data_IF_672346728848
#
_entry.id   IF_672346728848
#
_cell.length_a   1.000
_cell.length_b   1.000
_cell.length_c   1.000
_cell.angle_alpha   90.00
_cell.angle_beta   90.00
_cell.angle_gamma   90.00
#
_symmetry.space_group_name_H-M   'P 1'
#
loop_
_entity.id
_entity.type
_entity.pdbx_description
1 polymer ?
#
# COMPACT_ATOMS: atom_id res chain seq x y z
N UNK A 1 27.97 9.91 -8.76
CA UNK A 1 26.40 10.15 -8.17
C UNK A 1 25.95 8.63 -7.76
N UNK A 2 25.89 7.47 -8.78
CA UNK A 2 25.12 6.58 -8.43
C UNK A 2 25.83 5.49 -7.02
N UNK A 3 27.04 5.56 -7.02
CA UNK A 3 27.70 4.98 -6.26
C UNK A 3 27.09 5.34 -4.20
N UNK A 4 26.78 6.52 -4.47
CA UNK A 4 26.41 7.25 -2.67
C UNK A 4 25.09 6.79 -2.73
N UNK A 5 23.97 6.91 -3.66
CA UNK A 5 22.87 6.55 -3.26
C UNK A 5 22.73 5.77 -3.00
N UNK A 6 23.04 4.42 -3.53
CA UNK A 6 23.21 2.87 -3.57
C UNK A 6 23.53 2.40 -2.12
N UNK A 7 24.68 3.01 -1.88
CA UNK A 7 24.92 3.14 -0.39
C UNK A 7 24.40 3.44 0.82
N UNK A 8 23.55 4.56 0.50
CA UNK A 8 22.76 5.22 1.20
C UNK A 8 20.94 4.05 1.44
N UNK A 9 20.54 4.14 0.45
CA UNK A 9 19.68 2.89 0.08
C UNK A 9 20.12 1.26 1.04
N UNK A 10 21.44 0.71 0.93
CA UNK A 10 21.53 -0.22 1.67
C UNK A 10 21.93 -0.37 2.99
N UNK A 11 22.15 1.29 3.49
CA UNK A 11 22.50 1.50 5.49
C UNK A 11 21.21 1.62 5.86
N UNK A 12 20.05 2.18 4.81
CA UNK A 12 18.99 2.77 5.59
C UNK A 12 18.07 1.06 5.74
N UNK A 13 18.38 0.22 4.40
CA UNK A 13 17.78 -1.26 4.55
C UNK A 13 18.18 -1.75 5.49
N UNK A 14 19.44 -1.77 5.93
CA UNK A 14 20.19 -2.98 6.91
C UNK A 14 19.71 -2.52 8.90
N UNK A 15 19.49 -0.97 8.51
CA UNK A 15 18.97 -0.25 10.26
C UNK A 15 17.55 -0.64 10.23
N UNK A 16 17.15 -0.73 9.14
CA UNK A 16 15.15 -0.68 9.32
C UNK A 16 14.60 -1.57 8.66
N UNK A 17 15.01 -2.67 9.14
CA UNK A 17 14.29 -4.38 8.75
C UNK A 17 12.86 -4.06 8.80
N UNK A 18 12.00 -3.29 9.40
CA UNK A 18 10.63 -3.30 9.80
C UNK A 18 10.13 -2.18 9.10
N UNK A 19 10.47 -0.99 8.45
CA UNK A 19 9.67 -0.56 8.04
C UNK A 19 8.81 -0.72 6.83
N UNK A 20 7.93 -0.74 6.88
CA UNK A 20 7.43 -1.26 5.80
C UNK A 20 7.00 -0.62 4.89
N UNK A 21 8.41 -0.60 4.09
CA UNK A 21 8.05 -0.25 2.69
C UNK A 21 7.64 -1.65 1.94
N UNK A 22 6.42 -1.64 1.65
CA UNK A 22 6.10 -2.66 0.50
C UNK A 22 6.71 -1.73 -0.50
N UNK A 23 7.80 -2.57 -1.02
CA UNK A 23 8.19 -2.49 -2.07
C UNK A 23 7.31 -3.15 -3.39
N UNK A 24 6.59 -2.63 -4.13
CA UNK A 24 5.61 -3.89 -5.04
C UNK A 24 6.64 -5.56 -5.21
N UNK A 25 7.75 -5.16 -5.52
CA UNK A 25 8.95 -6.51 -5.95
C UNK A 25 9.51 -6.82 -5.03
N UNK A 26 9.26 -6.62 -3.78
CA UNK A 26 9.81 -7.99 -2.36
C UNK A 26 8.54 -8.16 -2.11
N UNK A 27 9.61 -9.56 -2.11
CA UNK A 27 8.46 -10.42 -1.33
C UNK A 27 8.12 -10.25 0.14
N UNK A 28 6.60 -10.41 0.56
CA UNK A 28 5.96 -10.21 1.74
C UNK A 28 6.42 -10.85 2.89
N UNK A 29 6.67 -10.27 3.97
CA UNK A 29 7.38 -10.66 4.92
C UNK A 29 6.46 -12.11 5.51
N UNK A 30 7.17 -13.56 6.38
CA UNK A 30 6.31 -14.60 6.68
C UNK A 30 5.77 -13.81 7.92
N UNK A 31 4.39 -14.72 7.60
CA UNK A 31 2.90 -14.38 8.42
C UNK A 31 2.40 -12.51 8.17
N UNK A 32 2.91 -12.03 7.32
CA UNK A 32 1.97 -10.81 6.61
C UNK A 32 0.82 -11.51 5.66
N UNK A 33 0.05 -10.44 5.86
CA UNK A 33 -1.78 -10.90 5.48
C UNK A 33 -1.24 -10.99 3.79
N UNK A 34 -1.73 -11.90 3.28
CA UNK A 34 -1.60 -12.16 1.78
C UNK A 34 -2.49 -11.33 0.96
N UNK A 35 -1.68 -10.52 0.19
CA UNK A 35 -2.39 -9.13 -0.57
C UNK A 35 -1.69 -9.40 -1.99
N UNK A 36 -0.85 -10.38 -1.83
CA UNK A 36 0.32 -10.88 -3.28
C UNK A 36 -0.71 -10.83 -4.79
N UNK A 37 -1.72 -10.89 -4.50
CA UNK A 37 -2.79 -11.04 -6.05
C UNK A 37 -3.01 -10.23 -6.54
N UNK A 38 -3.29 -8.73 -5.56
CA UNK A 38 -3.59 -7.50 -5.87
C UNK A 38 -2.75 -7.39 -6.54
N UNK A 39 -1.50 -7.00 -5.80
CA UNK A 39 -0.17 -6.73 -6.27
C UNK A 39 0.39 -6.94 -7.55
N UNK A 40 0.09 -7.88 -8.00
CA UNK A 40 0.48 -7.97 -9.60
C UNK A 40 -0.43 -7.08 -10.50
N UNK A 41 -1.24 -6.67 -9.74
CA UNK A 41 -2.30 -5.54 -11.00
C UNK A 41 -1.83 -4.29 -11.00
N UNK A 42 -1.01 -4.01 -10.03
CA UNK A 42 -0.28 -3.01 -10.25
C UNK A 42 0.20 -2.26 -11.02
N UNK A 43 1.49 -3.29 -11.30
CA UNK A 43 2.05 -3.36 -12.90
C UNK A 43 3.90 -3.30 -12.05
N UNK A 44 4.71 -3.34 -13.09
CA UNK A 44 6.10 -3.70 -12.84
C UNK A 44 6.99 -2.76 -12.51
N UNK A 45 6.47 -1.39 -13.31
CA UNK A 45 7.47 -0.37 -13.05
C UNK A 45 7.20 0.46 -12.84
N UNK A 46 7.63 1.57 -11.56
CA UNK A 46 6.97 2.81 -11.34
C UNK A 46 7.32 4.11 -12.67
N UNK A 47 5.89 4.39 -12.65
CA UNK A 47 5.58 5.51 -14.11
C UNK A 47 6.21 6.99 -13.27
N UNK A 48 5.71 7.25 -11.57
CA UNK A 48 5.94 8.56 -11.64
C UNK A 48 6.06 8.55 -9.66
N UNK A 49 7.19 9.60 -9.32
CA UNK A 49 6.94 9.60 -8.23
C UNK A 49 6.58 11.26 -7.44
N UNK A 50 5.38 11.38 -6.53
CA UNK A 50 5.40 12.72 -6.14
C UNK A 50 5.22 12.40 -4.80
N UNK A 51 6.18 13.76 -3.98
CA UNK A 51 6.71 13.71 -2.62
C UNK A 51 6.12 15.30 -2.65
N UNK A 52 5.72 15.28 -1.34
CA UNK A 52 5.27 16.35 -0.32
C UNK A 52 5.20 16.31 1.31
N UNK A 53 5.41 17.60 1.92
CA UNK A 53 5.91 17.38 2.93
C UNK A 53 5.94 16.13 4.25
N UNK A 54 4.75 15.41 4.26
CA UNK A 54 4.57 14.13 5.17
C UNK A 54 3.63 13.48 3.91
N UNK A 55 3.78 13.09 2.57
CA UNK A 55 3.42 12.28 1.80
C UNK A 55 4.23 12.11 0.84
N UNK A 56 4.45 11.02 0.52
CA UNK A 56 4.63 10.23 -0.48
C UNK A 56 3.73 9.36 -1.57
N UNK A 57 3.80 9.93 -3.10
CA UNK A 57 2.88 8.74 -3.81
C UNK A 57 3.86 8.03 -5.01
N UNK A 58 3.52 6.45 -5.46
CA UNK A 58 4.62 6.45 -6.55
C UNK A 58 3.03 5.82 -7.41
N UNK A 59 3.59 6.27 -8.16
CA UNK A 59 2.16 5.71 -9.13
C UNK A 59 2.88 4.49 -10.11
N UNK A 60 2.13 3.74 -10.66
CA UNK A 60 2.37 2.36 -11.59
C UNK A 60 1.37 1.85 -12.29
N UNK A 61 1.39 1.72 -13.77
CA UNK A 61 0.61 1.78 -14.87
C UNK A 61 -1.40 0.81 -14.43
N UNK A 62 -1.21 0.06 -13.26
CA UNK A 62 -2.43 -0.64 -12.53
C UNK A 62 -2.52 -0.05 -11.33
N UNK A 63 -2.36 1.67 -10.80
CA UNK A 63 -2.56 1.92 -9.52
C UNK A 63 -1.47 2.70 -8.83
N UNK A 64 -1.63 2.72 -7.77
CA UNK A 64 -1.00 3.94 -6.98
C UNK A 64 -0.90 3.61 -5.06
N UNK A 65 0.64 3.88 -5.06
CA UNK A 65 1.06 3.59 -3.38
C UNK A 65 1.02 4.64 -2.71
N UNK A 66 0.55 5.20 -1.71
CA UNK A 66 0.86 6.08 -0.91
C UNK A 66 1.09 5.67 0.30
N UNK A 67 2.05 6.52 0.47
CA UNK A 67 3.16 6.21 1.81
C UNK A 67 2.73 7.78 2.99
N UNK A 68 2.86 7.54 3.52
CA UNK A 68 3.22 8.93 5.05
C UNK A 68 4.37 9.00 5.94
N UNK A 69 5.26 9.88 6.05
CA UNK A 69 6.10 10.50 7.19
C UNK A 69 5.72 10.41 8.23
N UNK A 70 5.63 8.85 9.36
CA UNK A 70 5.67 8.61 10.56
C UNK A 70 6.49 9.82 11.35
N UNK A 71 5.01 10.55 12.04
CA UNK A 71 6.00 11.32 13.38
C UNK A 71 5.27 10.78 14.74
N UNK A 72 5.22 9.90 14.50
CA UNK A 72 4.79 9.16 15.89
C UNK A 72 5.93 8.69 16.82
N UNK A 73 5.77 8.48 18.00
CA UNK A 73 6.57 8.36 19.01
C UNK A 73 6.63 6.40 19.40
N UNK A 74 7.78 6.26 19.13
CA UNK A 74 8.50 4.86 18.85
C UNK A 74 8.96 4.02 17.83
N UNK A 75 8.82 5.27 16.56
CA UNK A 75 8.88 4.84 15.30
C UNK A 75 10.26 5.20 14.63
N UNK A 76 11.12 4.78 13.37
CA UNK A 76 11.59 5.40 13.28
C UNK A 76 11.18 6.66 12.42
N UNK A 77 11.98 7.77 12.89
CA UNK A 77 11.65 8.92 12.24
C UNK A 77 12.67 9.07 11.00
N UNK A 78 11.86 9.75 9.70
CA UNK A 78 12.08 9.46 8.91
C UNK A 78 11.64 8.26 7.76
N UNK A 79 11.25 7.72 8.20
CA UNK A 79 10.84 6.74 6.51
C UNK A 79 9.54 6.69 6.71
N UNK A 80 9.18 6.44 4.96
CA UNK A 80 7.83 6.76 4.66
C UNK A 80 7.14 5.24 4.83
N UNK A 81 5.92 5.07 5.52
CA UNK A 81 5.23 3.66 5.90
C UNK A 81 4.00 3.94 4.89
N UNK A 82 3.76 2.67 4.66
CA UNK A 82 3.14 2.81 3.78
C UNK A 82 1.70 2.57 4.47
N UNK A 83 0.94 3.43 3.73
CA UNK A 83 -0.66 4.27 4.04
C UNK A 83 -1.51 3.25 3.51
N UNK A 84 -1.58 3.34 2.00
CA UNK A 84 -3.04 2.50 1.20
C UNK A 84 -2.57 2.39 -0.06
N UNK A 85 -3.14 1.40 -0.79
CA UNK A 85 -2.48 0.78 -2.15
C UNK A 85 -3.54 0.89 -2.35
N UNK A 86 -3.66 1.25 -4.11
CA UNK A 86 -5.10 1.56 -4.83
C UNK A 86 -4.86 1.08 -6.12
N UNK A 87 -5.51 -0.57 -6.46
CA UNK A 87 -5.44 -1.18 -7.97
C UNK A 87 -6.44 0.16 -8.62
N UNK A 88 -6.33 0.08 -9.55
CA UNK A 88 -7.24 0.65 -10.48
C UNK A 88 -8.25 -0.62 -11.59
N UNK A 89 -9.48 -0.73 -11.39
CA UNK A 89 -10.32 -1.67 -11.98
C UNK A 89 -10.20 -1.33 -13.25
N UNK A 90 -10.63 0.31 -13.71
CA UNK A 90 -10.76 0.52 -14.81
C UNK A 90 -9.32 1.68 -15.01
N UNK A 91 -9.09 1.43 -16.54
CA UNK A 91 -7.97 2.95 -17.14
C UNK A 91 -8.24 3.27 -17.50
N UNK A 92 -8.04 4.55 -18.07
CA UNK A 92 -8.10 5.25 -19.79
C UNK A 92 -6.64 4.71 -20.11
N UNK A 93 -5.75 5.17 -19.76
CA UNK A 93 -4.35 4.89 -20.15
C UNK A 93 -3.81 4.38 -19.05
N UNK A 94 -2.29 3.77 -19.40
CA UNK A 94 -1.68 3.43 -18.21
C UNK A 94 -1.32 4.20 -17.55
N UNK A 95 -1.65 3.75 -16.22
CA UNK A 95 -1.19 4.61 -14.78
C UNK A 95 -2.35 5.36 -14.46
N UNK A 96 -3.25 5.86 -15.16
CA UNK A 96 -4.46 6.86 -15.14
C UNK A 96 -5.48 6.04 -15.05
N UNK A 97 -6.47 6.33 -13.99
CA UNK A 97 -7.71 5.95 -13.53
C UNK A 97 -8.64 6.24 -14.38
N UNK A 98 -9.73 5.82 -14.84
CA UNK A 98 -10.66 6.07 -15.27
C UNK A 98 -11.63 7.35 -15.12
N UNK A 99 -12.00 8.14 -15.43
CA UNK A 99 -13.44 9.00 -14.80
C UNK A 99 -14.43 8.63 -14.29
N UNK A 100 -14.80 8.99 -12.78
CA UNK A 100 -15.53 7.83 -11.95
C UNK A 100 -15.88 6.63 -11.94
N UNK A 101 -14.32 6.06 -12.21
CA UNK A 101 -14.54 4.41 -12.25
C UNK A 101 -13.91 4.03 -10.59
N UNK A 102 -13.84 4.77 -9.20
CA UNK A 102 -13.35 4.74 -8.51
C UNK A 102 -14.56 3.45 -7.64
N UNK A 103 -15.10 3.44 -7.73
CA UNK A 103 -16.49 1.98 -6.81
C UNK A 103 -15.43 0.77 -7.38
N UNK A 104 -14.74 0.40 -8.61
CA UNK A 104 -14.21 -0.74 -9.22
C UNK A 104 -12.26 -0.40 -9.10
N UNK A 105 -12.17 -0.18 -8.44
CA UNK A 105 -11.08 -0.07 -7.48
C UNK A 105 -10.66 -1.02 -6.39
N UNK A 106 -9.78 -1.86 -6.51
CA UNK A 106 -9.52 -2.53 -4.90
C UNK A 106 -8.45 -1.12 -4.01
N UNK A 107 -8.99 -1.64 -3.11
CA UNK A 107 -8.08 -0.37 -2.12
C UNK A 107 -7.37 -1.06 -0.63
N UNK A 108 -6.57 -0.89 -0.65
CA UNK A 108 -5.96 -1.78 0.38
C UNK A 108 -5.27 -0.84 1.99
N UNK A 109 -5.75 -0.88 2.80
CA UNK A 109 -5.09 -0.35 3.80
C UNK A 109 -4.58 -0.26 4.87
N UNK A 110 -3.47 0.27 5.02
CA UNK A 110 -2.57 -0.11 6.32
C UNK A 110 -2.89 0.50 7.58
N UNK A 111 -3.72 0.26 8.17
CA UNK A 111 -4.37 0.36 9.62
C UNK A 111 -2.72 0.12 10.63
N UNK A 112 -2.83 1.22 11.18
CA UNK A 112 -1.62 1.12 12.67
C UNK A 112 -2.53 0.83 13.92
N UNK A 113 -2.32 -0.19 14.37
CA UNK A 113 -3.13 -0.46 16.04
C UNK A 113 -2.27 -0.15 17.28
N UNK A 114 -2.57 1.05 17.77
CA UNK A 114 -2.00 0.59 19.02
C UNK A 114 -2.53 0.31 20.51
N UNK A 115 -2.05 -0.53 21.02
CA UNK A 115 -2.76 -0.55 23.08
C UNK A 115 -4.00 -1.46 22.71
N UNK A 116 -4.62 -1.21 23.87
CA UNK A 116 -5.92 -2.15 24.46
C UNK A 116 -6.72 -2.65 23.14
N UNK A 117 -6.56 -2.42 21.87
CA UNK A 117 -7.85 -2.67 20.57
C UNK A 117 -7.38 -3.89 20.16
N UNK A 118 -6.17 -4.66 20.95
CA UNK A 118 -5.91 -5.97 20.53
C UNK A 118 -6.58 -6.94 21.60
N UNK A 119 -6.92 -6.44 22.69
CA UNK A 119 -7.61 -7.40 23.17
C UNK A 119 -9.06 -8.07 23.28
N UNK A 120 -9.63 -7.72 22.08
CA UNK A 120 -10.93 -8.04 21.68
C UNK A 120 -10.75 -8.95 20.22
N UNK A 121 -9.86 -9.05 19.77
CA UNK A 121 -9.62 -9.46 18.07
C UNK A 121 -10.05 -11.32 18.44
N UNK A 122 -10.84 -11.65 17.41
CA UNK A 122 -10.69 -13.06 17.85
C UNK A 122 -9.75 -13.82 16.61
N UNK A 123 -9.45 -15.46 16.98
CA UNK A 123 -8.48 -15.91 16.27
C UNK A 123 -8.52 -15.89 14.62
N UNK A 124 -9.80 -15.36 13.79
CA UNK A 124 -9.85 -15.36 12.73
C UNK A 124 -9.43 -13.85 12.08
N UNK A 125 -9.79 -13.15 12.95
CA UNK A 125 -9.38 -11.56 12.62
C UNK A 125 -7.58 -11.49 12.34
N UNK A 126 -6.66 -12.08 13.26
CA UNK A 126 -5.42 -12.22 13.15
C UNK A 126 -5.02 -12.37 11.86
N UNK A 127 -5.59 -12.99 10.77
CA UNK A 127 -4.97 -13.21 9.51
C UNK A 127 -4.75 -12.08 9.23
N UNK A 128 -5.56 -11.19 9.51
CA UNK A 128 -5.24 -9.26 8.88
C UNK A 128 -3.97 -8.80 9.35
N UNK A 129 -3.70 -9.04 9.94
CA UNK A 129 -2.82 -8.67 11.05
C UNK A 129 -1.19 -8.93 11.24
N UNK A 130 -0.53 -7.55 10.98
CA UNK A 130 1.12 -8.27 11.24
C UNK A 130 1.63 -7.43 12.38
N UNK A 131 2.34 -8.36 12.98
CA UNK A 131 3.35 -7.55 14.26
C UNK A 131 4.84 -7.38 13.56
N UNK A 132 4.93 -6.30 13.80
CA UNK A 132 6.18 -5.70 13.77
C UNK A 132 7.43 -5.73 14.63
N UNK A 133 8.76 -5.68 14.57
CA UNK A 133 9.52 -5.91 15.21
C UNK A 133 9.53 -5.02 16.54
N UNK A 134 9.21 -3.85 16.30
CA UNK A 134 8.66 -3.23 17.39
C UNK A 134 7.56 -3.53 18.31
N UNK A 135 6.88 -4.65 18.23
CA UNK A 135 5.88 -4.68 18.73
C UNK A 135 4.25 -4.37 18.31
N UNK A 136 4.32 -3.25 17.62
CA UNK A 136 3.48 -2.44 17.45
C UNK A 136 2.46 -3.89 15.86
N UNK A 137 1.24 -3.23 16.04
CA UNK A 137 0.46 -3.99 15.02
C UNK A 137 -0.12 -3.41 13.48
N UNK A 138 0.16 -3.75 12.77
CA UNK A 138 -0.46 -3.31 11.70
C UNK A 138 -1.46 -4.68 11.14
N UNK A 139 -2.94 -3.56 10.98
CA UNK A 139 -4.14 -4.45 10.01
C UNK A 139 -4.08 -3.96 8.48
N UNK A 140 -3.86 -4.93 7.99
CA UNK A 140 -4.24 -4.43 6.73
C UNK A 140 -5.57 -4.95 6.29
N UNK A 141 -6.21 -4.00 5.61
CA UNK A 141 -7.75 -4.26 4.96
C UNK A 141 -7.90 -3.84 3.38
N UNK A 142 -8.62 -4.94 3.06
CA UNK A 142 -8.85 -5.01 1.57
C UNK A 142 -10.03 -4.64 0.99
N UNK A 143 -10.61 -3.99 0.74
CA UNK A 143 -11.35 -3.25 -0.21
C UNK A 143 -11.85 -4.28 -1.29
N UNK A 144 -12.60 -4.89 -1.80
CA UNK A 144 -13.53 -5.18 -2.61
C UNK A 144 -14.07 -4.24 -4.02
N UNK A 145 -13.81 -4.63 -5.11
CA UNK A 145 -14.52 -3.61 -5.89
C UNK A 145 -15.92 -4.16 -5.79
N UNK A 146 -16.41 -2.99 -6.10
CA UNK A 146 -18.33 -3.26 -6.67
C UNK A 146 -18.63 -4.23 -7.80
N UNK A 147 -18.77 -5.38 -7.39
CA UNK A 147 -19.48 -6.18 -8.55
C UNK A 147 -20.51 -5.77 -9.58
N UNK A 148 -20.06 -5.12 -10.73
CA UNK A 148 -21.29 -4.68 -11.53
C UNK A 148 -20.44 -4.81 -12.99
N UNK A 149 -21.01 -4.76 -13.87
CA UNK A 149 -20.49 -5.22 -15.19
C UNK A 149 -20.52 -4.62 -16.04
N UNK A 150 -18.78 -3.70 -16.08
CA UNK A 150 -18.79 -2.49 -16.28
C UNK A 150 -18.99 -1.83 -17.63
N UNK A 151 -19.45 -2.80 -18.39
CA UNK A 151 -19.74 -2.38 -19.95
C UNK A 151 -21.28 -2.12 -19.82
N UNK A 152 -22.06 -2.58 -18.70
CA UNK A 152 -23.24 -2.28 -18.91
C UNK A 152 -23.38 -0.64 -17.95
N UNK A 153 -22.61 -0.20 -17.08
CA UNK A 153 -22.32 0.70 -16.48
C UNK A 153 -21.80 2.06 -16.99
N UNK A 154 -20.75 1.70 -18.21
CA UNK A 154 -20.25 2.66 -19.15
C UNK A 154 -21.74 3.38 -19.94
N UNK A 155 -22.61 2.63 -20.07
CA UNK A 155 -23.22 2.43 -21.43
C UNK A 155 -24.81 3.46 -20.57
N UNK A 156 -24.68 3.19 -19.40
CA UNK A 156 -26.02 3.88 -18.68
C UNK A 156 -25.24 5.36 -18.45
N UNK A 157 -24.30 5.93 -19.49
CA UNK A 157 -24.72 7.43 -19.38
C UNK A 157 -23.95 8.15 -17.93
N UNK A 158 -23.07 7.62 -16.95
CA UNK A 158 -23.08 7.96 -15.69
C UNK A 158 -21.72 8.33 -15.51
N UNK A 159 -21.23 9.05 -16.82
CA UNK A 159 -20.13 9.74 -16.81
C UNK A 159 -20.19 11.13 -16.56
#
# INVERSE_FOLDING_TARGET
MANELEKYNENILHEYSDAIYIDPRTELPEGFPDISEHLKHLGDEPLDVFTALEYMRVAFPGGEIEYFENNQEGYPKGLPLINRIVIYGITSEPGVRARNTKGFDTHILFDLIQGDEVSNLSDDDWKNYYRLESGALIKVTVMEPEQKNVKSWWNSGNI
#
